data_IF_601073903232
#
_entry.id   IF_601073903232
#
_cell.length_a   1.000
_cell.length_b   1.000
_cell.length_c   1.000
_cell.angle_alpha   90.00
_cell.angle_beta   90.00
_cell.angle_gamma   90.00
#
_symmetry.space_group_name_H-M   'P 1'
#
loop_
_entity.id
_entity.type
_entity.pdbx_description
1 polymer ?
#
# COMPACT_ATOMS: atom_id res chain seq x y z
N UNK A 1 34.64 -32.57 24.51
CA UNK A 1 35.26 -31.20 25.30
C UNK A 1 36.49 -31.56 25.93
N UNK A 2 37.66 -30.69 25.71
CA UNK A 2 38.62 -30.61 26.77
C UNK A 2 38.17 -30.02 28.17
N UNK A 3 38.60 -30.24 29.13
CA UNK A 3 38.69 -29.42 30.90
C UNK A 3 37.48 -29.49 31.17
N UNK A 4 36.34 -30.32 31.05
CA UNK A 4 35.16 -30.87 31.48
C UNK A 4 35.14 -31.35 33.44
N UNK A 5 34.70 -31.11 34.17
CA UNK A 5 35.23 -31.35 35.36
C UNK A 5 34.37 -33.08 35.28
N UNK A 6 35.27 -34.12 36.65
CA UNK A 6 34.89 -35.03 36.61
C UNK A 6 32.96 -35.31 37.06
N UNK A 7 32.75 -34.10 37.64
CA UNK A 7 31.35 -34.74 37.98
C UNK A 7 30.76 -32.79 37.79
N UNK A 8 30.70 -32.15 36.46
CA UNK A 8 29.69 -31.17 36.35
C UNK A 8 28.39 -31.34 36.75
N UNK A 9 27.50 -30.21 37.11
CA UNK A 9 26.24 -30.18 37.98
C UNK A 9 25.25 -30.65 36.69
N UNK A 10 25.41 -30.29 35.38
CA UNK A 10 24.34 -30.82 34.57
C UNK A 10 25.05 -30.47 33.01
N UNK A 11 25.08 -31.42 31.83
CA UNK A 11 25.35 -31.36 30.79
C UNK A 11 24.13 -31.06 29.89
N UNK A 12 23.94 -30.02 28.87
CA UNK A 12 22.90 -30.02 27.68
C UNK A 12 23.38 -29.91 26.70
N UNK A 13 22.71 -30.37 25.81
CA UNK A 13 22.81 -30.57 24.60
C UNK A 13 21.66 -30.30 24.37
N UNK A 14 21.88 -29.29 22.87
CA UNK A 14 20.73 -28.31 22.73
C UNK A 14 21.48 -28.69 20.50
N UNK A 15 20.06 -28.98 19.65
CA UNK A 15 20.66 -28.82 18.20
C UNK A 15 19.19 -28.37 17.78
N UNK A 16 19.27 -27.93 16.37
CA UNK A 16 18.45 -27.10 15.64
C UNK A 16 17.07 -28.60 15.11
N UNK A 17 16.24 -28.64 15.16
CA UNK A 17 15.49 -29.29 15.20
C UNK A 17 15.37 -30.72 16.06
N UNK A 18 15.84 -30.41 17.26
CA UNK A 18 15.51 -31.40 18.22
C UNK A 18 15.24 -30.77 19.47
N UNK A 19 14.74 -31.73 20.59
CA UNK A 19 14.12 -31.49 21.64
C UNK A 19 15.74 -31.23 22.39
N UNK A 20 15.58 -30.11 23.54
CA UNK A 20 16.90 -30.19 24.07
C UNK A 20 16.90 -30.90 25.28
N UNK A 21 18.07 -31.77 25.46
CA UNK A 21 18.71 -32.70 26.14
C UNK A 21 19.37 -32.19 27.46
N UNK A 22 19.11 -32.91 28.12
CA UNK A 22 19.92 -32.39 29.57
C UNK A 22 19.70 -33.45 30.40
N UNK A 23 21.15 -33.96 30.68
CA UNK A 23 21.61 -34.47 31.67
C UNK A 23 21.85 -33.88 33.26
N UNK A 24 21.41 -34.47 34.43
CA UNK A 24 21.42 -33.95 35.56
C UNK A 24 22.45 -35.00 36.01
N UNK A 25 23.61 -34.03 36.83
CA UNK A 25 24.82 -35.09 37.29
C UNK A 25 25.59 -35.79 36.46
N UNK A 26 25.78 -35.63 35.20
CA UNK A 26 26.51 -37.10 34.75
C UNK A 26 27.55 -37.40 35.28
N UNK A 27 28.34 -38.26 35.50
CA UNK A 27 30.03 -39.02 36.22
C UNK A 27 30.70 -39.20 35.01
N UNK A 28 31.94 -38.64 35.38
CA UNK A 28 33.10 -39.15 34.18
C UNK A 28 34.15 -39.70 34.90
N UNK A 29 34.65 -40.33 34.67
CA UNK A 29 35.85 -41.15 34.96
C UNK A 29 37.42 -40.28 35.09
N UNK A 30 37.96 -39.81 35.97
CA UNK A 30 39.31 -38.77 35.92
C UNK A 30 40.13 -39.34 34.91
N UNK A 31 40.32 -38.20 34.14
CA UNK A 31 41.96 -38.34 33.59
C UNK A 31 41.62 -39.13 32.05
N UNK A 32 40.31 -39.38 31.81
CA UNK A 32 40.38 -40.53 30.55
C UNK A 32 39.60 -39.42 29.56
N UNK A 33 39.55 -39.95 28.40
CA UNK A 33 38.42 -39.35 27.57
C UNK A 33 37.84 -40.58 27.51
N UNK A 34 36.14 -40.11 27.54
CA UNK A 34 34.87 -40.89 27.39
C UNK A 34 34.21 -40.51 26.28
N UNK A 35 33.84 -41.49 25.58
CA UNK A 35 32.38 -41.18 24.49
C UNK A 35 31.37 -41.27 25.37
N UNK A 36 30.86 -39.81 24.97
CA UNK A 36 29.46 -39.38 25.68
C UNK A 36 28.00 -39.05 24.23
N UNK A 37 27.57 -40.33 24.30
CA UNK A 37 26.78 -40.34 23.24
C UNK A 37 25.04 -39.81 23.29
N UNK A 38 24.67 -38.92 23.15
CA UNK A 38 23.41 -38.35 23.35
C UNK A 38 22.25 -38.43 22.37
N UNK A 39 21.27 -39.17 22.46
CA UNK A 39 20.13 -39.49 20.89
C UNK A 39 19.24 -38.20 21.59
N UNK A 40 19.27 -37.28 20.52
CA UNK A 40 18.07 -35.96 20.48
C UNK A 40 16.85 -36.79 20.01
N UNK A 41 15.72 -36.20 20.26
CA UNK A 41 14.53 -36.58 20.19
C UNK A 41 14.01 -35.32 18.76
N UNK A 42 14.00 -36.24 17.65
CA UNK A 42 13.64 -35.02 16.76
C UNK A 42 12.16 -34.21 16.40
N UNK A 43 12.00 -33.02 16.43
CA UNK A 43 10.88 -32.18 16.31
C UNK A 43 10.02 -32.07 15.25
N UNK A 44 9.24 -32.71 15.10
CA UNK A 44 8.35 -32.18 13.67
C UNK A 44 8.34 -30.80 12.89
N UNK A 45 8.63 -30.90 12.03
CA UNK A 45 9.26 -29.39 10.79
C UNK A 45 9.61 -29.69 9.98
N UNK A 46 10.02 -28.55 9.13
CA UNK A 46 10.72 -28.46 8.01
C UNK A 46 11.79 -27.93 7.80
N UNK A 47 12.91 -29.29 7.18
CA UNK A 47 14.22 -29.09 7.31
C UNK A 47 14.10 -28.98 5.80
N UNK A 48 15.39 -27.75 5.70
CA UNK A 48 15.57 -27.94 3.87
C UNK A 48 16.83 -27.04 4.42
N UNK A 49 17.00 -27.07 2.56
CA UNK A 49 18.42 -26.90 2.19
C UNK A 49 18.36 -25.65 1.29
N UNK A 50 19.27 -24.53 1.67
CA UNK A 50 19.03 -23.09 0.48
C UNK A 50 19.97 -23.31 -0.20
N UNK A 51 20.00 -23.08 -2.12
CA UNK A 51 21.03 -23.07 -2.76
C UNK A 51 20.73 -21.72 -3.72
N UNK A 52 22.28 -21.68 -4.13
CA UNK A 52 22.16 -20.41 -5.15
C UNK A 52 23.25 -20.99 -6.14
N UNK A 53 22.93 -20.82 -7.41
CA UNK A 53 24.10 -21.48 -8.38
C UNK A 53 24.21 -23.13 -8.21
N UNK A 54 23.57 -23.78 -7.64
CA UNK A 54 23.49 -25.25 -6.86
C UNK A 54 24.67 -25.10 -5.84
N UNK A 55 24.95 -23.94 -5.23
CA UNK A 55 26.16 -23.90 -3.81
C UNK A 55 25.13 -23.67 -2.58
N UNK A 56 25.73 -24.37 -1.54
CA UNK A 56 24.95 -23.68 -0.11
C UNK A 56 25.19 -22.61 0.23
N UNK A 57 23.98 -21.82 0.58
CA UNK A 57 23.67 -20.64 1.01
C UNK A 57 23.82 -20.01 2.28
N UNK A 58 24.78 -19.77 2.84
CA UNK A 58 25.26 -19.54 4.39
C UNK A 58 24.02 -18.15 4.77
N UNK A 59 23.50 -18.75 6.11
CA UNK A 59 23.00 -17.02 6.88
C UNK A 59 22.20 -16.69 5.77
N UNK A 60 21.43 -17.70 5.14
CA UNK A 60 20.38 -17.00 4.46
C UNK A 60 18.44 -16.78 5.27
N UNK A 61 17.79 -15.55 5.09
CA UNK A 61 16.43 -15.86 6.26
C UNK A 61 15.40 -16.78 5.34
N UNK A 62 15.63 -17.73 5.89
CA UNK A 62 13.82 -18.36 5.79
C UNK A 62 12.65 -18.24 6.61
N UNK A 63 11.24 -17.60 5.78
CA UNK A 63 10.62 -17.74 6.97
C UNK A 63 9.44 -18.00 6.70
N UNK A 64 8.54 -18.98 7.51
CA UNK A 64 7.66 -19.47 6.92
C UNK A 64 6.13 -18.52 6.91
N UNK A 65 5.27 -18.49 5.68
CA UNK A 65 3.91 -17.36 6.12
C UNK A 65 3.49 -18.17 6.21
N UNK A 66 1.96 -17.81 6.83
CA UNK A 66 0.39 -18.69 7.32
C UNK A 66 -0.23 -17.95 6.04
N UNK A 67 -1.26 -18.68 6.09
CA UNK A 67 -2.81 -17.88 5.14
C UNK A 67 -2.91 -17.03 5.03
N UNK A 68 -2.29 -15.68 5.31
CA UNK A 68 -2.84 -13.88 5.65
C UNK A 68 -1.13 -13.81 5.43
N UNK A 69 0.04 -14.02 5.01
CA UNK A 69 1.57 -13.65 4.46
C UNK A 69 2.02 -13.10 5.78
N UNK A 70 1.32 -13.50 7.21
CA UNK A 70 1.86 -13.32 8.22
C UNK A 70 3.21 -14.28 8.54
N UNK A 71 4.34 -13.91 8.92
CA UNK A 71 5.44 -14.63 9.65
C UNK A 71 4.95 -15.41 10.91
N UNK A 72 5.02 -16.16 10.55
CA UNK A 72 4.69 -17.75 11.67
C UNK A 72 6.00 -17.98 12.27
N UNK A 73 7.10 -18.11 11.56
CA UNK A 73 8.70 -18.60 11.85
C UNK A 73 9.82 -18.12 11.12
N UNK A 74 10.82 -18.33 11.98
CA UNK A 74 12.18 -17.69 10.98
C UNK A 74 12.98 -18.55 11.49
N UNK A 75 14.05 -18.29 10.43
CA UNK A 75 15.15 -19.61 10.71
C UNK A 75 16.29 -18.82 9.64
N UNK A 76 17.66 -18.88 10.18
CA UNK A 76 18.37 -18.75 9.62
C UNK A 76 19.39 -20.07 8.64
N UNK A 77 20.09 -20.18 7.81
CA UNK A 77 20.62 -20.83 7.01
C UNK A 77 21.96 -20.89 7.72
N UNK A 78 22.78 -22.41 8.06
CA UNK A 78 23.62 -22.46 8.53
C UNK A 78 25.15 -22.89 7.31
N UNK A 79 26.21 -23.20 7.72
CA UNK A 79 27.41 -23.08 7.30
C UNK A 79 27.58 -24.07 6.03
N UNK A 80 26.25 -25.23 6.29
CA UNK A 80 26.02 -25.77 5.16
C UNK A 80 24.24 -25.67 3.98
N UNK A 81 24.24 -24.00 4.43
CA UNK A 81 22.97 -23.96 3.94
C UNK A 81 21.81 -24.42 4.49
N UNK A 82 21.67 -25.09 5.36
CA UNK A 82 20.78 -25.95 5.71
C UNK A 82 19.57 -25.18 7.04
N UNK A 83 18.67 -25.41 7.11
CA UNK A 83 17.55 -24.88 7.81
C UNK A 83 16.36 -25.81 8.44
N UNK A 84 16.18 -25.28 9.60
CA UNK A 84 14.44 -25.87 10.57
C UNK A 84 14.09 -25.12 10.74
N UNK A 85 12.80 -25.12 10.84
CA UNK A 85 11.17 -24.34 11.13
C UNK A 85 10.79 -25.64 11.87
N UNK A 86 10.16 -25.48 12.82
CA UNK A 86 9.22 -26.03 14.00
C UNK A 86 8.04 -25.88 13.45
N UNK A 87 7.40 -27.04 13.78
CA UNK A 87 5.94 -26.31 13.68
C UNK A 87 4.97 -26.03 12.67
N UNK A 88 5.31 -26.87 11.36
CA UNK A 88 4.71 -26.62 10.31
C UNK A 88 3.08 -27.59 10.10
N UNK A 89 2.17 -26.80 10.49
CA UNK A 89 0.80 -27.32 9.94
C UNK A 89 -0.10 -26.48 9.36
N UNK A 90 -0.68 -27.16 8.36
CA UNK A 90 -1.20 -26.24 7.31
C UNK A 90 -0.60 -26.20 5.70
N UNK A 91 -1.69 -25.82 4.80
CA UNK A 91 -1.11 -25.15 3.74
C UNK A 91 -0.63 -23.81 4.30
N UNK A 92 1.23 -23.64 3.74
CA UNK A 92 1.53 -22.48 4.22
C UNK A 92 2.63 -21.85 3.25
N UNK A 93 3.33 -20.76 2.58
CA UNK A 93 4.52 -21.08 2.57
C UNK A 93 5.90 -20.93 3.34
N UNK A 94 7.07 -20.94 2.28
CA UNK A 94 8.24 -20.99 3.04
C UNK A 94 9.23 -20.15 1.84
N UNK A 95 10.17 -18.92 2.44
CA UNK A 95 10.48 -18.15 1.75
C UNK A 95 12.01 -17.78 1.98
N UNK A 96 12.67 -17.96 1.42
CA UNK A 96 14.58 -17.31 0.95
C UNK A 96 14.68 -16.27 1.05
N UNK A 97 15.64 -15.55 1.31
CA UNK A 97 16.47 -14.48 0.75
C UNK A 97 17.67 -14.49 1.24
N UNK A 98 18.88 -14.44 0.53
CA UNK A 98 19.91 -13.48 1.11
C UNK A 98 20.41 -12.80 -0.20
N UNK A 99 21.31 -11.64 0.07
CA UNK A 99 22.18 -10.66 -0.20
C UNK A 99 21.35 -9.97 -1.76
N UNK A 100 21.76 -10.67 -2.62
CA UNK A 100 22.01 -10.38 -4.00
C UNK A 100 21.17 -11.13 -4.82
N UNK A 101 20.79 -12.16 -4.38
CA UNK A 101 19.54 -13.30 -5.11
C UNK A 101 18.51 -12.66 -4.52
N UNK A 102 17.22 -13.15 -5.75
CA UNK A 102 15.94 -13.16 -5.36
C UNK A 102 15.46 -13.87 -4.10
N UNK A 103 14.16 -13.88 -4.08
CA UNK A 103 13.70 -14.33 -2.89
C UNK A 103 12.75 -15.91 -3.68
N UNK A 104 13.57 -17.01 -3.09
CA UNK A 104 12.82 -18.43 -3.40
C UNK A 104 11.18 -18.37 -2.59
N UNK A 105 10.15 -19.01 -2.95
CA UNK A 105 9.21 -19.06 -2.58
C UNK A 105 8.50 -20.61 -2.99
N UNK A 106 7.97 -21.33 -1.91
CA UNK A 106 7.21 -22.50 -2.48
C UNK A 106 6.72 -22.92 -1.51
N UNK A 107 5.26 -23.24 -2.15
CA UNK A 107 4.22 -24.24 -0.87
C UNK A 107 4.86 -25.34 0.08
N UNK A 108 4.06 -25.27 1.10
CA UNK A 108 4.17 -26.67 1.96
C UNK A 108 3.28 -26.93 2.43
N UNK A 109 2.65 -27.79 2.92
CA UNK A 109 1.78 -28.51 3.12
C UNK A 109 1.44 -29.35 4.67
N UNK A 110 3.21 -29.18 5.15
CA UNK A 110 3.57 -30.20 6.62
C UNK A 110 4.74 -30.21 6.90
N UNK A 111 5.07 -30.78 8.04
CA UNK A 111 6.66 -31.30 8.27
C UNK A 111 7.02 -32.47 6.75
N UNK A 112 8.71 -31.90 7.09
CA UNK A 112 8.88 -32.96 5.93
C UNK A 112 10.69 -31.86 5.23
N UNK A 113 10.85 -32.38 4.02
CA UNK A 113 12.72 -31.46 3.50
C UNK A 113 11.96 -30.75 2.24
N UNK A 114 12.54 -30.01 2.34
CA UNK A 114 12.58 -28.89 1.16
C UNK A 114 14.02 -28.38 0.51
N UNK A 115 14.08 -28.26 -0.43
CA UNK A 115 15.52 -27.50 -0.86
C UNK A 115 14.66 -25.78 -1.96
N UNK A 116 15.26 -24.52 -1.26
CA UNK A 116 15.03 -23.60 -2.03
C UNK A 116 16.29 -23.43 -2.72
N UNK A 117 15.79 -22.93 -3.95
CA UNK A 117 16.76 -22.38 -4.92
C UNK A 117 16.53 -20.65 -5.51
N UNK A 118 17.54 -19.99 -4.85
CA UNK A 118 17.29 -18.56 -5.17
C UNK A 118 17.66 -17.87 -6.19
N UNK A 119 16.78 -17.66 -7.01
CA UNK A 119 17.23 -16.96 -8.21
C UNK A 119 18.48 -15.84 -8.35
N UNK A 120 19.30 -15.97 -9.12
CA UNK A 120 19.54 -14.71 -9.45
C UNK A 120 18.82 -13.32 -9.60
N UNK A 121 19.34 -12.38 -8.94
CA UNK A 121 18.43 -11.09 -8.31
C UNK A 121 18.80 -10.35 -9.40
N UNK A 122 16.82 -9.57 -10.38
CA UNK A 122 17.83 -8.68 -11.31
C UNK A 122 17.81 -7.10 -10.62
N UNK A 123 18.23 -6.45 -11.35
CA UNK A 123 18.33 -4.77 -10.90
C UNK A 123 17.86 -3.87 -11.55
N UNK A 124 17.62 -2.74 -11.71
CA UNK A 124 16.97 -1.18 -12.02
C UNK A 124 18.16 -0.13 -11.68
N UNK A 125 18.83 -0.17 -12.53
CA UNK A 125 19.35 1.19 -12.39
C UNK A 125 18.90 2.55 -12.64
N UNK A 126 18.86 3.39 -12.49
CA UNK A 126 18.07 4.83 -12.68
C UNK A 126 18.52 5.93 -11.68
N UNK A 127 17.33 6.96 -12.33
CA UNK A 127 17.64 8.38 -11.85
C UNK A 127 16.57 9.09 -11.11
N UNK A 128 15.98 9.65 -10.33
CA UNK A 128 14.98 10.68 -9.93
C UNK A 128 15.48 12.18 -10.02
N UNK A 129 14.64 12.63 -10.70
CA UNK A 129 14.54 13.98 -11.77
C UNK A 129 13.60 14.69 -10.77
N UNK A 130 13.42 16.34 -10.74
CA UNK A 130 12.15 17.11 -10.52
C UNK A 130 11.67 17.72 -11.73
N UNK A 131 10.02 17.89 -12.21
CA UNK A 131 9.95 18.30 -13.81
C UNK A 131 10.90 19.55 -14.09
N UNK A 132 11.81 19.99 -13.43
CA UNK A 132 12.87 20.73 -14.51
C UNK A 132 14.28 20.66 -14.91
N UNK A 133 13.95 18.58 -14.45
CA UNK A 133 15.21 17.87 -14.78
C UNK A 133 16.45 18.13 -13.60
N UNK A 134 15.71 18.60 -12.30
CA UNK A 134 16.95 18.77 -11.31
C UNK A 134 17.40 17.06 -10.54
N UNK A 135 17.83 16.70 -10.52
CA UNK A 135 18.06 15.96 -9.05
C UNK A 135 17.50 15.84 -7.88
N UNK A 136 16.64 15.11 -7.79
CA UNK A 136 15.93 15.22 -6.34
C UNK A 136 16.79 13.84 -5.35
N UNK A 137 17.93 14.49 -4.33
CA UNK A 137 18.69 13.93 -3.44
C UNK A 137 18.38 12.85 -2.59
N UNK A 138 17.13 13.30 -1.62
CA UNK A 138 16.82 11.83 -0.97
C UNK A 138 15.19 11.01 -1.15
N UNK A 139 15.02 10.38 -1.71
CA UNK A 139 13.85 9.59 -2.57
C UNK A 139 13.80 8.35 -1.81
N UNK A 140 12.76 7.73 -2.08
CA UNK A 140 12.25 6.21 -1.79
C UNK A 140 11.87 5.38 -3.69
N UNK A 141 12.78 4.25 -3.31
CA UNK A 141 11.90 3.74 -4.58
C UNK A 141 11.62 2.42 -4.52
N UNK A 142 10.73 1.87 -4.88
CA UNK A 142 9.88 -0.17 -4.85
C UNK A 142 9.55 -0.09 -6.14
N UNK A 143 9.65 -1.16 -6.66
CA UNK A 143 8.99 -2.31 -7.57
C UNK A 143 8.28 -3.28 -7.75
N UNK A 144 7.13 -3.29 -8.19
CA UNK A 144 6.20 -4.68 -7.76
C UNK A 144 5.38 -5.35 -8.46
N UNK A 145 5.73 -6.66 -9.05
CA UNK A 145 4.77 -6.83 -10.24
C UNK A 145 3.54 -6.19 -10.32
N UNK A 146 3.15 -6.57 -11.48
CA UNK A 146 1.75 -5.75 -11.63
C UNK A 146 0.38 -6.94 -10.60
N UNK A 147 0.68 -7.48 -11.02
CA UNK A 147 0.09 -8.46 -10.07
C UNK A 147 -0.44 -8.58 -8.21
N UNK A 148 0.55 -7.63 -8.11
CA UNK A 148 0.80 -7.75 -6.81
C UNK A 148 -0.24 -6.88 -6.04
N UNK A 149 -1.55 -7.01 -6.08
CA UNK A 149 -3.01 -5.84 -6.01
C UNK A 149 -2.74 -5.83 -4.19
N UNK A 150 -1.92 -4.51 -4.19
CA UNK A 150 -2.41 -4.56 -2.58
C UNK A 150 -0.99 -4.88 -2.26
N UNK A 151 0.38 -4.42 -1.79
CA UNK A 151 1.58 -4.31 -1.36
C UNK A 151 2.76 -5.05 -2.01
N UNK A 152 3.47 -4.10 -2.54
CA UNK A 152 4.52 -4.20 -3.46
C UNK A 152 5.69 -4.29 -2.54
N UNK A 153 6.87 -4.95 -2.79
CA UNK A 153 8.02 -4.97 -1.69
C UNK A 153 8.56 -3.68 -0.86
N UNK A 154 9.01 -3.80 0.02
CA UNK A 154 9.27 -2.35 0.78
C UNK A 154 9.90 -1.49 0.36
N UNK A 155 9.73 0.06 -0.19
CA UNK A 155 10.60 0.63 -0.85
C UNK A 155 11.98 0.94 0.09
N UNK A 156 12.95 1.10 -0.79
CA UNK A 156 14.63 0.89 -0.71
C UNK A 156 14.39 2.94 -0.63
N UNK A 157 15.01 3.56 0.38
CA UNK A 157 15.33 4.38 0.55
C UNK A 157 16.76 5.13 -0.14
N UNK A 158 17.05 5.99 -1.06
CA UNK A 158 18.23 6.39 -1.64
C UNK A 158 18.55 7.89 -0.97
N UNK A 159 19.92 7.92 -0.49
CA UNK A 159 20.38 9.65 -0.83
C UNK A 159 21.70 9.92 -1.40
N UNK A 160 21.51 10.62 -2.58
CA UNK A 160 21.92 10.71 -3.64
C UNK A 160 21.94 12.13 -4.62
N UNK A 161 23.37 13.10 -4.30
CA UNK A 161 23.50 14.23 -4.80
C UNK A 161 23.10 14.60 -6.51
N UNK A 162 23.19 13.51 -7.37
CA UNK A 162 22.75 13.45 -8.27
C UNK A 162 21.68 12.56 -8.66
N UNK A 163 20.87 11.94 -7.63
CA UNK A 163 19.34 11.63 -8.06
C UNK A 163 19.67 9.69 -7.98
N UNK A 164 20.69 9.56 -8.46
CA UNK A 164 21.14 7.84 -9.01
C UNK A 164 20.90 6.92 -7.83
N UNK A 165 20.11 5.89 -8.37
CA UNK A 165 19.72 5.07 -7.92
C UNK A 165 20.14 3.32 -8.33
N UNK A 166 19.79 2.31 -7.52
CA UNK A 166 19.95 0.77 -7.68
C UNK A 166 19.10 -0.26 -7.26
N UNK A 167 17.69 -0.42 -7.69
CA UNK A 167 16.61 -1.02 -7.00
C UNK A 167 17.21 -2.84 -7.16
N UNK A 168 17.47 -3.32 -6.26
CA UNK A 168 17.54 -5.04 -6.23
C UNK A 168 17.89 -5.27 -5.01
N UNK A 169 17.82 -6.84 -4.71
CA UNK A 169 17.73 -7.94 -6.20
C UNK A 169 16.34 -7.63 -6.18
N UNK A 170 15.80 -7.66 -7.47
CA UNK A 170 13.98 -7.98 -7.39
C UNK A 170 14.15 -9.66 -8.26
N UNK A 171 12.87 -9.88 -8.65
CA UNK A 171 12.44 -10.92 -9.11
C UNK A 171 12.67 -10.82 -10.35
N UNK A 172 12.77 -11.78 -11.15
CA UNK A 172 12.61 -11.28 -12.95
C UNK A 172 10.93 -11.42 -13.03
N UNK A 173 10.62 -10.58 -14.09
CA UNK A 173 9.17 -10.33 -14.14
C UNK A 173 9.11 -8.80 -14.47
N UNK A 174 7.66 -8.63 -15.25
CA UNK A 174 7.14 -7.29 -15.69
C UNK A 174 6.72 -6.82 -14.45
N UNK A 175 7.88 -5.43 -13.92
CA UNK A 175 6.91 -4.68 -13.16
C UNK A 175 6.88 -3.06 -12.75
N UNK A 176 5.75 -2.74 -12.30
CA UNK A 176 5.44 -1.40 -11.95
C UNK A 176 6.69 -0.97 -10.95
N UNK A 177 7.29 0.32 -11.27
CA UNK A 177 8.57 1.18 -10.44
C UNK A 177 7.51 2.47 -9.33
N UNK A 178 7.62 2.56 -8.68
CA UNK A 178 7.59 4.33 -7.76
C UNK A 178 8.11 4.48 -7.56
N UNK A 179 8.72 5.85 -7.37
CA UNK A 179 9.85 6.60 -6.65
C UNK A 179 8.78 7.64 -6.23
N UNK A 180 8.98 7.87 -4.92
CA UNK A 180 8.39 9.18 -3.75
C UNK A 180 9.58 9.72 -2.61
N UNK A 181 9.39 11.25 -2.67
CA UNK A 181 10.65 11.96 -2.00
C UNK A 181 9.66 13.35 -1.26
N UNK A 182 10.07 13.28 -0.47
CA UNK A 182 9.40 14.59 0.74
C UNK A 182 8.89 15.99 -0.83
N UNK A 183 7.93 16.76 -0.20
CA UNK A 183 7.56 17.64 -1.32
C UNK A 183 7.08 17.28 -2.19
N UNK A 184 7.23 16.42 -2.81
CA UNK A 184 6.57 15.67 -4.62
C UNK A 184 5.57 14.59 -4.47
N UNK A 185 5.00 14.50 -5.96
CA UNK A 185 4.13 14.17 -5.89
C UNK A 185 4.98 12.44 -6.56
N UNK A 186 3.96 11.14 -5.66
CA UNK A 186 4.74 10.00 -6.28
C UNK A 186 4.80 9.41 -7.52
N UNK A 187 5.83 8.98 -8.13
CA UNK A 187 5.92 8.89 -9.86
C UNK A 187 5.73 7.38 -10.25
N UNK A 188 5.03 6.99 -11.24
CA UNK A 188 4.81 5.74 -11.28
C UNK A 188 5.73 5.07 -12.80
N UNK A 189 6.15 4.02 -12.77
CA UNK A 189 6.62 3.59 -14.33
C UNK A 189 6.03 2.31 -14.25
N UNK A 190 4.97 2.21 -15.54
CA UNK A 190 4.46 0.62 -15.65
C UNK A 190 5.25 0.13 -16.55
N UNK A 191 5.50 -1.60 -16.86
CA UNK A 191 5.89 -2.30 -17.56
C UNK A 191 7.67 -2.03 -17.68
N UNK A 192 8.11 -2.04 -16.98
CA UNK A 192 9.45 -2.87 -16.56
C UNK A 192 10.05 -4.22 -16.77
N UNK A 193 11.00 -4.57 -17.57
CA UNK A 193 10.92 -5.69 -17.44
C UNK A 193 12.19 -5.87 -17.23
N UNK A 194 12.34 -6.91 -16.11
CA UNK A 194 13.55 -7.69 -15.17
C UNK A 194 13.87 -8.90 -15.57
N UNK A 195 15.21 -8.99 -15.95
CA UNK A 195 15.44 -10.47 -15.91
C UNK A 195 16.63 -10.92 -14.96
N UNK A 196 16.54 -12.18 -14.54
CA UNK A 196 17.60 -13.25 -13.79
C UNK A 196 19.37 -12.30 -13.62
N UNK A 197 19.77 -12.19 -12.92
CA UNK A 197 20.58 -11.59 -12.86
C UNK A 197 21.35 -10.49 -14.43
N UNK A 198 20.61 -9.89 -14.64
CA UNK A 198 20.35 -8.06 -15.70
C UNK A 198 20.60 -7.05 -14.46
N UNK A 199 21.20 -6.23 -15.40
CA UNK A 199 20.35 -4.74 -14.60
C UNK A 199 19.65 -3.98 -16.08
N UNK A 200 18.79 -3.47 -15.13
CA UNK A 200 18.28 -2.68 -16.92
C UNK A 200 18.07 -1.39 -16.09
N UNK A 201 19.01 -0.90 -17.20
CA UNK A 201 19.60 0.47 -17.64
C UNK A 201 18.75 1.77 -17.56
N UNK A 202 18.93 3.50 -17.71
CA UNK A 202 18.43 4.40 -18.27
C UNK A 202 16.86 4.41 -17.95
N UNK A 203 16.66 4.27 -16.69
CA UNK A 203 15.31 4.62 -16.02
C UNK A 203 15.36 6.02 -15.72
N UNK A 204 14.60 6.65 -16.17
CA UNK A 204 14.36 7.99 -15.40
C UNK A 204 12.91 8.21 -14.74
N UNK A 205 12.55 8.55 -13.48
CA UNK A 205 11.25 8.93 -12.46
C UNK A 205 11.43 10.63 -12.63
N UNK A 206 10.41 11.30 -13.28
CA UNK A 206 10.10 12.62 -12.87
C UNK A 206 8.99 12.77 -11.96
N UNK A 207 9.44 13.49 -11.02
CA UNK A 207 8.65 13.64 -10.11
C UNK A 207 8.24 15.25 -9.65
N UNK A 208 7.10 15.29 -9.63
CA UNK A 208 6.29 16.58 -9.25
C UNK A 208 6.27 17.42 -8.05
N UNK A 209 6.59 18.40 -7.83
CA UNK A 209 6.09 19.22 -7.02
C UNK A 209 4.72 19.01 -6.26
N UNK A 210 4.72 18.75 -5.01
CA UNK A 210 3.19 18.28 -4.65
C UNK A 210 3.06 19.54 -4.49
N UNK A 211 1.67 19.65 -3.93
CA UNK A 211 0.70 20.92 -2.88
C UNK A 211 0.55 19.91 -1.56
N UNK A 212 0.68 21.11 -0.34
CA UNK A 212 0.85 20.55 0.86
C UNK A 212 -0.36 21.13 1.35
N UNK A 213 -1.31 20.15 2.06
CA UNK A 213 -2.45 20.66 2.88
C UNK A 213 -2.55 20.08 3.68
N UNK A 214 -3.25 21.40 4.77
CA UNK A 214 -2.88 21.42 6.63
C UNK A 214 -4.21 21.93 6.92
N UNK A 215 -4.91 21.64 7.76
CA UNK A 215 -5.70 22.52 8.65
C UNK A 215 -6.01 21.20 9.50
N UNK A 216 -7.30 21.65 10.30
CA UNK A 216 -7.51 20.60 11.56
C UNK A 216 -8.99 19.54 11.55
N UNK A 217 -9.54 18.80 11.75
CA UNK A 217 -10.28 18.11 11.68
C UNK A 217 -11.00 17.85 13.60
N UNK A 218 -12.40 18.55 12.95
CA UNK A 218 -13.12 18.30 14.70
C UNK A 218 -13.90 17.77 14.47
N UNK A 219 -14.92 17.63 15.42
CA UNK A 219 -16.54 17.29 15.29
C UNK A 219 -16.80 18.39 15.13
N UNK A 220 -18.22 18.37 14.30
CA UNK A 220 -18.73 19.28 13.64
C UNK A 220 -19.84 19.91 14.98
N UNK A 221 -20.09 18.99 15.73
CA UNK A 221 -21.52 19.26 17.03
C UNK A 221 -20.30 20.28 18.19
N UNK A 222 -19.54 19.81 18.43
CA UNK A 222 -18.53 19.98 19.64
C UNK A 222 -17.72 21.02 18.94
N UNK A 223 -17.58 20.90 18.25
CA UNK A 223 -16.12 22.00 17.76
C UNK A 223 -15.13 21.44 18.48
N UNK A 224 -14.73 20.15 19.11
CA UNK A 224 -13.46 19.16 19.41
C UNK A 224 -12.39 19.18 18.23
N UNK A 225 -11.34 18.84 18.77
CA UNK A 225 -10.06 17.86 17.71
C UNK A 225 -10.62 16.36 17.39
N UNK A 226 -10.48 16.03 16.87
CA UNK A 226 -10.76 14.47 15.98
C UNK A 226 -9.45 14.30 16.22
N UNK A 227 -8.62 13.30 16.57
CA UNK A 227 -7.34 12.36 17.03
C UNK A 227 -7.90 11.25 16.36
N UNK A 228 -6.59 11.11 15.36
CA UNK A 228 -6.62 9.60 14.53
C UNK A 228 -7.91 9.72 13.34
N UNK A 229 -8.33 10.81 12.73
CA UNK A 229 -9.25 11.06 11.04
C UNK A 229 -8.03 10.60 10.39
N UNK A 230 -8.29 9.68 9.45
CA UNK A 230 -7.53 9.62 8.33
C UNK A 230 -8.24 10.78 6.66
N UNK A 231 -6.78 11.23 6.43
CA UNK A 231 -7.04 12.57 5.43
C UNK A 231 -6.38 11.70 4.37
N UNK A 232 -6.89 11.60 3.22
CA UNK A 232 -6.71 11.17 1.58
C UNK A 232 -7.27 11.58 0.92
N UNK A 233 -6.30 11.56 -0.45
CA UNK A 233 -6.97 11.81 -1.76
C UNK A 233 -7.73 10.68 -2.28
N UNK A 234 -8.94 11.24 -2.59
CA UNK A 234 -9.96 10.25 -2.85
C UNK A 234 -9.88 9.51 -4.43
N UNK A 235 -9.02 9.79 -5.25
CA UNK A 235 -8.41 9.19 -6.55
C UNK A 235 -8.03 8.39 -6.46
N UNK A 236 -6.94 8.27 -5.36
CA UNK A 236 -5.63 7.07 -5.29
C UNK A 236 -6.64 6.28 -4.86
N UNK A 237 -6.53 5.22 -5.42
CA UNK A 237 -7.08 3.69 -5.30
C UNK A 237 -7.36 2.98 -3.87
N UNK A 238 -7.53 2.20 -3.12
CA UNK A 238 -7.55 1.81 -2.26
C UNK A 238 -6.49 0.89 -1.95
N UNK A 239 -5.37 1.10 -1.36
CA UNK A 239 -4.26 0.00 -1.00
C UNK A 239 -2.98 0.62 -0.44
N UNK A 240 -2.09 0.30 -0.49
CA UNK A 240 -0.79 0.86 0.22
C UNK A 240 -0.38 2.07 -0.30
N UNK A 241 -0.68 2.46 -1.23
CA UNK A 241 -0.51 3.98 -1.72
C UNK A 241 -1.16 4.80 -1.28
N UNK A 242 -2.66 4.49 -0.90
CA UNK A 242 -3.86 5.49 -0.17
C UNK A 242 -3.06 5.89 1.09
N UNK A 243 -2.06 4.49 1.58
CA UNK A 243 -1.51 4.75 3.32
C UNK A 243 -0.30 5.60 2.95
N UNK A 244 0.44 5.43 1.59
CA UNK A 244 1.44 6.51 1.53
C UNK A 244 1.56 7.89 1.51
N UNK A 245 0.65 8.06 1.02
CA UNK A 245 -0.27 9.44 0.59
C UNK A 245 -0.74 10.25 1.32
N UNK A 246 -1.23 9.32 2.34
CA UNK A 246 -2.10 9.88 3.39
C UNK A 246 -1.80 10.16 4.78
N UNK A 247 -2.52 11.11 5.46
CA UNK A 247 -1.94 11.32 6.78
C UNK A 247 -3.40 10.87 7.64
N UNK A 248 -2.84 10.80 8.99
CA UNK A 248 -3.44 10.85 10.23
C UNK A 248 -3.62 11.98 11.32
N UNK A 249 -4.37 12.50 12.00
CA UNK A 249 -4.31 13.77 12.72
C UNK A 249 -3.87 13.75 13.99
N UNK A 250 -2.93 14.51 14.61
CA UNK A 250 -2.91 14.62 15.84
C UNK A 250 -3.58 14.56 16.89
N UNK A 251 -3.42 14.63 18.20
CA UNK A 251 -4.00 14.65 19.50
C UNK A 251 -5.19 16.19 19.53
N UNK A 252 -4.11 17.34 18.93
CA UNK A 252 -4.90 18.59 18.69
C UNK A 252 -5.94 18.62 17.09
N UNK A 253 -6.13 17.01 16.86
CA UNK A 253 -6.71 17.07 15.10
C UNK A 253 -6.00 18.05 14.18
N UNK A 254 -4.73 18.05 14.08
CA UNK A 254 -4.12 18.76 13.30
C UNK A 254 -3.57 17.74 11.89
N UNK A 255 -3.66 18.11 10.88
CA UNK A 255 -2.99 17.04 9.84
C UNK A 255 -2.22 18.04 8.66
N UNK A 256 -1.05 17.37 8.47
CA UNK A 256 -0.55 17.71 7.01
C UNK A 256 -0.16 16.85 6.16
N UNK A 257 -0.47 17.11 4.84
CA UNK A 257 -0.64 16.17 3.51
C UNK A 257 -0.07 16.55 2.74
N UNK A 258 1.56 16.03 2.09
CA UNK A 258 2.58 16.79 1.74
C UNK A 258 2.06 15.84 0.19
N UNK A 259 1.51 15.49 -0.25
CA UNK A 259 1.04 14.81 -1.85
C UNK A 259 0.44 14.92 -2.59
N UNK A 260 0.13 16.15 -2.30
CA UNK A 260 -1.23 16.31 -3.48
C UNK A 260 -1.01 17.04 -4.38
N UNK A 261 -1.69 16.22 -6.06
CA UNK A 261 -1.09 16.36 -6.99
C UNK A 261 -0.84 18.10 -7.79
N UNK A 262 -1.71 18.68 -6.94
CA UNK A 262 -1.68 20.52 -7.07
C UNK A 262 -2.14 20.69 -8.78
N UNK A 263 -3.46 19.31 -8.75
CA UNK A 263 -4.55 19.37 -9.76
C UNK A 263 -5.87 19.60 -8.63
N UNK A 264 -7.37 19.87 -9.14
CA UNK A 264 -8.35 19.70 -8.83
C UNK A 264 -8.26 18.58 -7.61
N UNK A 265 -8.71 18.43 -6.55
CA UNK A 265 -8.30 16.98 -6.17
C UNK A 265 -9.33 17.00 -5.15
N UNK A 266 -10.19 15.93 -4.93
CA UNK A 266 -11.40 15.11 -4.23
C UNK A 266 -10.30 15.24 -2.61
N UNK A 267 -10.65 15.22 -1.36
CA UNK A 267 -9.69 14.91 -0.02
C UNK A 267 -11.26 14.01 0.52
N UNK A 268 -10.48 12.72 1.20
CA UNK A 268 -11.61 12.19 1.72
C UNK A 268 -11.08 11.81 3.44
N UNK A 269 -11.95 12.11 4.15
CA UNK A 269 -11.69 12.44 6.07
C UNK A 269 -12.37 11.41 6.45
N UNK A 270 -11.80 10.36 7.09
CA UNK A 270 -12.67 9.03 7.66
C UNK A 270 -12.18 9.41 9.47
N UNK A 271 -13.09 8.99 10.21
CA UNK A 271 -12.74 8.36 11.60
C UNK A 271 -13.80 7.68 12.01
N UNK A 272 -12.93 7.12 13.37
CA UNK A 272 -14.35 5.94 13.96
C UNK A 272 -15.17 6.64 14.59
N UNK A 273 -16.52 6.40 14.52
CA UNK A 273 -17.52 6.69 15.37
C UNK A 273 -18.24 8.16 14.52
N UNK A 274 -17.70 8.47 12.99
CA UNK A 274 -17.73 10.00 12.43
C UNK A 274 -18.66 9.41 10.97
N UNK A 275 -19.10 10.27 10.33
CA UNK A 275 -19.69 9.81 9.52
C UNK A 275 -18.30 10.61 8.18
N UNK A 276 -18.18 9.48 7.16
CA UNK A 276 -16.81 10.33 6.56
C UNK A 276 -17.28 11.33 5.54
N UNK A 277 -16.51 12.32 5.39
CA UNK A 277 -16.73 13.58 4.36
C UNK A 277 -15.28 13.57 3.13
N UNK A 278 -16.72 13.79 1.90
CA UNK A 278 -15.71 13.90 0.87
C UNK A 278 -15.80 15.38 0.18
N UNK A 279 -14.88 16.18 0.23
CA UNK A 279 -14.86 17.18 -0.29
C UNK A 279 -14.14 17.52 -1.65
N UNK A 280 -14.71 18.40 -2.61
CA UNK A 280 -13.73 18.22 -4.08
C UNK A 280 -13.69 19.45 -3.74
N UNK A 281 -12.35 19.81 -5.04
CA UNK A 281 -11.98 21.18 -5.00
C UNK A 281 -11.13 21.71 -5.07
N UNK A 282 -10.12 20.91 -3.72
CA UNK A 282 -8.88 21.36 -3.49
C UNK A 282 -7.92 21.35 -4.43
N UNK A 283 -7.35 22.35 -4.64
CA UNK A 283 -6.88 23.17 -5.61
C UNK A 283 -5.57 24.16 -5.19
N UNK A 284 -3.97 23.89 -5.77
CA UNK A 284 -3.13 24.45 -5.70
C UNK A 284 -1.70 24.96 -6.40
N UNK A 285 -0.88 25.92 -6.65
CA UNK A 285 -0.39 25.89 -7.36
C UNK A 285 0.92 24.67 -7.05
N UNK A 286 1.67 23.89 -7.64
CA UNK A 286 2.78 22.93 -7.27
C UNK A 286 3.87 23.97 -6.34
N UNK A 287 3.95 23.61 -5.07
CA UNK A 287 4.85 24.18 -4.05
C UNK A 287 4.38 24.32 -2.90
N UNK A 288 2.68 25.12 -3.26
CA UNK A 288 2.03 26.10 -2.40
C UNK A 288 1.68 25.00 -1.38
N UNK A 289 1.15 25.90 -0.73
CA UNK A 289 0.43 25.30 1.18
C UNK A 289 -0.83 25.72 0.47
N UNK A 290 -1.42 25.16 0.96
CA UNK A 290 -2.79 25.08 0.78
C UNK A 290 -3.76 24.94 2.77
N UNK A 291 -4.77 25.41 3.58
CA UNK A 291 -5.20 24.74 4.53
C UNK A 291 -6.63 25.10 4.05
N UNK A 292 -6.96 24.01 4.84
CA UNK A 292 -8.73 23.14 4.67
C UNK A 292 -8.68 22.61 5.94
N UNK A 293 -9.13 23.13 7.26
CA UNK A 293 -10.26 22.48 8.19
C UNK A 293 -11.28 21.69 7.58
N UNK A 294 -11.49 20.43 8.17
CA UNK A 294 -12.90 19.53 8.41
C UNK A 294 -13.43 19.79 9.31
N UNK A 295 -15.03 19.38 9.12
CA UNK A 295 -15.66 18.72 10.36
C UNK A 295 -16.29 17.31 9.95
N UNK A 296 -16.53 16.85 10.83
CA UNK A 296 -16.92 15.20 11.11
C UNK A 296 -18.04 15.49 11.25
N UNK A 297 -19.28 14.77 10.92
CA UNK A 297 -20.72 14.45 11.61
C UNK A 297 -20.45 13.12 12.36
N UNK A 298 -20.54 13.57 13.57
CA UNK A 298 -21.09 12.14 14.57
C UNK A 298 -21.68 11.39 13.55
N UNK A 299 -21.66 10.36 13.64
CA UNK A 299 -22.45 8.38 13.31
C UNK A 299 -23.28 8.29 14.59
N UNK A 300 -24.32 8.22 14.36
CA UNK A 300 -25.37 7.68 15.63
C UNK A 300 -25.04 5.54 14.87
N UNK A 301 -25.42 5.31 16.42
CA UNK A 301 -24.95 3.92 16.10
C UNK A 301 -25.86 3.38 15.59
N UNK A 302 -27.58 3.67 15.01
CA UNK A 302 -28.52 3.52 14.70
C UNK A 302 -28.67 4.02 13.28
N UNK A 303 -28.04 4.76 12.53
CA UNK A 303 -27.92 5.58 11.64
C UNK A 303 -26.91 4.83 10.51
N UNK A 304 -28.05 4.32 9.15
CA UNK A 304 -27.09 4.24 7.99
C UNK A 304 -25.93 4.13 7.73
N UNK A 305 -24.92 3.93 8.05
CA UNK A 305 -23.04 4.43 7.08
C UNK A 305 -23.42 4.78 6.18
N UNK A 306 -22.88 6.30 5.64
CA UNK A 306 -22.89 7.03 4.72
C UNK A 306 -22.00 8.18 4.69
N UNK A 307 -21.73 8.55 3.92
CA UNK A 307 -20.70 9.88 3.22
C UNK A 307 -21.08 10.90 2.76
N UNK A 308 -21.07 12.03 4.05
CA UNK A 308 -21.23 13.71 3.31
C UNK A 308 -20.15 13.33 1.91
N UNK A 309 -20.98 14.32 0.98
CA UNK A 309 -20.09 14.81 0.20
C UNK A 309 -20.58 16.43 -0.87
N UNK A 310 -19.90 17.15 -0.56
CA UNK A 310 -19.67 18.36 -1.52
C UNK A 310 -20.26 18.06 -3.18
N UNK A 311 -21.06 18.38 -3.58
CA UNK A 311 -21.01 18.58 -4.98
C UNK A 311 -22.23 18.92 -5.35
N UNK A 312 -23.23 18.25 -6.75
CA UNK A 312 -24.47 18.56 -7.21
C UNK A 312 -24.85 17.68 -7.14
N UNK A 313 -25.31 16.39 -6.28
CA UNK A 313 -26.08 15.58 -5.67
C UNK A 313 -26.55 14.56 -7.20
N UNK A 314 -25.76 14.05 -7.38
CA UNK A 314 -26.07 12.52 -8.07
C UNK A 314 -24.86 11.90 -8.23
N UNK A 315 -25.85 10.55 -8.49
CA UNK A 315 -24.49 9.51 -8.81
C UNK A 315 -24.41 9.37 -10.47
N UNK A 316 -23.18 9.08 -10.31
CA UNK A 316 -22.97 9.05 -12.21
C UNK A 316 -22.74 7.69 -12.97
N UNK A 317 -23.01 7.56 -13.99
CA UNK A 317 -22.78 6.04 -14.42
C UNK A 317 -22.26 6.22 -15.79
N UNK A 318 -21.37 5.75 -16.27
CA UNK A 318 -20.56 5.44 -17.41
C UNK A 318 -21.50 5.81 -18.33
N UNK A 319 -21.07 6.35 -20.05
CA UNK A 319 -21.49 6.44 -21.01
C UNK A 319 -20.36 6.37 -21.90
N UNK A 320 -20.97 6.48 -23.08
CA UNK A 320 -20.26 6.18 -24.57
C UNK A 320 -19.76 8.01 -24.57
N UNK A 321 -20.59 8.57 -24.54
CA UNK A 321 -20.29 10.11 -24.88
C UNK A 321 -19.75 11.07 -23.60
N UNK A 322 -20.00 10.55 -22.75
CA UNK A 322 -19.43 11.32 -21.16
C UNK A 322 -19.96 10.32 -19.62
N UNK A 323 -20.96 11.33 -19.10
CA UNK A 323 -21.75 10.02 -18.04
C UNK A 323 -22.68 10.37 -18.13
N UNK A 324 -23.70 9.33 -17.82
CA UNK A 324 -25.03 9.75 -17.25
C UNK A 324 -25.42 9.37 -15.77
N UNK A 325 -26.53 10.95 -15.53
CA UNK A 325 -27.22 10.49 -13.96
C UNK A 325 -27.74 8.97 -14.22
N UNK A 326 -27.03 8.25 -12.82
CA UNK A 326 -28.15 6.94 -12.77
C UNK A 326 -29.01 7.53 -11.57
N UNK A 327 -28.55 8.07 -10.83
CA UNK A 327 -29.84 8.73 -9.59
C UNK A 327 -29.21 10.19 -9.11
N UNK A 328 -30.84 10.83 -9.16
CA UNK A 328 -30.31 12.19 -8.19
C UNK A 328 -30.69 11.70 -6.34
N UNK A 329 -29.60 12.30 -6.15
CA UNK A 329 -29.76 12.15 -4.63
C UNK A 329 -30.29 13.39 -3.99
N UNK A 330 -31.38 12.94 -3.18
CA UNK A 330 -32.72 13.63 -2.10
C UNK A 330 -31.80 14.77 -1.53
N UNK A 331 -32.85 15.96 -1.77
CA UNK A 331 -31.76 17.26 -0.61
C UNK A 331 -30.70 17.99 -1.14
N UNK A 332 -30.30 17.38 -2.57
CA UNK A 332 -29.15 17.72 -3.33
C UNK A 332 -29.36 18.68 -4.18
N UNK A 333 -28.34 19.64 -4.57
CA UNK A 333 -28.76 20.76 -5.70
C UNK A 333 -28.84 20.12 -7.16
N UNK A 334 -28.79 19.07 -7.72
CA UNK A 334 -29.17 18.52 -9.02
C UNK A 334 -30.65 18.33 -8.64
N UNK A 335 -31.48 17.92 -7.36
CA UNK A 335 -33.23 18.14 -7.28
C UNK A 335 -34.26 19.18 -8.08
N UNK A 336 -34.97 18.86 -8.91
CA UNK A 336 -35.71 19.22 -9.79
C UNK A 336 -35.04 19.69 -10.82
N UNK A 337 -33.54 19.95 -10.94
CA UNK A 337 -32.83 20.30 -12.16
C UNK A 337 -32.11 19.13 -12.86
N UNK A 338 -32.02 18.32 -12.79
CA UNK A 338 -31.18 17.07 -13.12
C UNK A 338 -32.21 15.71 -13.26
N UNK A 339 -32.20 14.94 -14.12
CA UNK A 339 -32.90 14.01 -13.63
C UNK A 339 -32.35 12.50 -14.53
N UNK A 340 -32.08 11.10 -13.41
CA UNK A 340 -32.24 10.22 -13.71
C UNK A 340 -32.18 9.80 -15.79
N UNK A 341 -30.96 9.13 -16.36
CA UNK A 341 -31.19 9.23 -17.73
C UNK A 341 -30.26 10.09 -18.64
N UNK A 342 -30.34 11.43 -18.03
CA UNK A 342 -29.68 12.91 -18.36
C UNK A 342 -28.10 11.75 -18.51
N UNK A 343 -27.53 12.70 -19.57
CA UNK A 343 -26.28 12.55 -20.19
C UNK A 343 -25.52 13.95 -19.95
N UNK A 344 -24.04 13.97 -19.19
CA UNK A 344 -23.12 14.88 -19.05
C UNK A 344 -22.39 14.74 -20.18
N UNK A 345 -22.13 16.07 -21.02
CA UNK A 345 -21.26 15.82 -22.27
C UNK A 345 -20.02 16.67 -21.99
N UNK A 346 -20.30 17.89 -20.93
CA UNK A 346 -18.85 19.07 -20.66
C UNK A 346 -19.51 19.70 -19.24
N UNK A 347 -18.25 19.43 -18.78
CA UNK A 347 -18.03 20.07 -17.46
C UNK A 347 -17.29 21.29 -18.03
N UNK A 348 -17.76 22.49 -16.91
CA UNK A 348 -16.91 23.51 -17.15
C UNK A 348 -16.18 24.27 -18.63
N UNK A 349 -16.82 24.23 -20.22
CA UNK A 349 -16.56 24.27 -21.05
C UNK A 349 -15.59 22.75 -21.48
N UNK A 350 -15.16 22.29 -20.46
CA UNK A 350 -14.26 20.67 -20.77
C UNK A 350 -15.28 19.80 -21.09
N UNK A 351 -15.04 19.49 -22.79
CA UNK A 351 -15.65 18.13 -22.93
C UNK A 351 -14.99 16.74 -22.33
N UNK A 352 -16.26 15.73 -21.94
CA UNK A 352 -15.66 14.63 -21.17
C UNK A 352 -15.72 13.21 -21.93
N UNK A 353 -16.00 13.22 -23.01
CA UNK A 353 -16.24 12.27 -24.04
C UNK A 353 -14.97 11.80 -23.58
N UNK A 354 -14.94 10.24 -23.41
CA UNK A 354 -13.83 9.50 -22.98
C UNK A 354 -12.69 9.66 -22.05
N UNK A 355 -13.29 10.23 -20.94
CA UNK A 355 -12.68 10.99 -19.88
C UNK A 355 -12.52 9.85 -18.87
N UNK A 356 -11.98 9.82 -17.63
CA UNK A 356 -11.53 8.75 -16.71
C UNK A 356 -12.77 9.09 -15.71
N UNK A 357 -14.08 8.47 -15.45
CA UNK A 357 -15.11 8.58 -14.37
C UNK A 357 -14.41 9.60 -13.20
N UNK A 358 -13.41 9.30 -12.73
CA UNK A 358 -12.60 9.95 -11.27
C UNK A 358 -12.97 11.27 -11.96
N UNK A 359 -12.22 11.85 -12.95
CA UNK A 359 -11.64 12.89 -13.27
C UNK A 359 -12.91 13.89 -13.57
N UNK A 360 -14.05 12.93 -14.55
CA UNK A 360 -15.48 13.98 -14.56
C UNK A 360 -16.11 14.12 -12.81
N UNK A 361 -16.23 12.99 -12.01
CA UNK A 361 -16.98 13.26 -10.59
C UNK A 361 -15.85 14.67 -9.99
N UNK A 362 -14.99 14.33 -9.64
CA UNK A 362 -14.11 15.33 -9.11
C UNK A 362 -14.15 17.10 -10.04
N UNK A 363 -13.80 17.00 -11.00
CA UNK A 363 -14.77 17.81 -11.79
C UNK A 363 -15.82 18.91 -11.61
N UNK A 364 -17.04 17.78 -11.33
CA UNK A 364 -18.24 18.16 -11.44
C UNK A 364 -18.54 18.50 -9.49
N UNK A 365 -17.87 17.73 -8.37
CA UNK A 365 -17.47 17.93 -7.18
C UNK A 365 -16.79 19.38 -7.58
N UNK A 366 -16.75 19.78 -6.13
CA UNK A 366 -16.45 21.18 -5.25
C UNK A 366 -16.45 21.60 -4.26
N UNK A 367 -16.05 23.00 -3.75
CA UNK A 367 -16.53 23.80 -2.59
C UNK A 367 -18.07 23.89 -2.51
N UNK A 368 -18.89 24.47 -1.44
CA UNK A 368 -19.84 24.20 -1.09
C UNK A 368 -20.12 25.99 -1.42
N UNK A 369 -21.14 25.96 -2.17
CA UNK A 369 -21.53 27.49 -2.47
C UNK A 369 -20.44 27.57 -4.27
N UNK A 370 -20.07 27.52 -4.33
CA UNK A 370 -19.24 27.71 -5.85
C UNK A 370 -20.21 26.62 -7.19
N UNK A 371 -19.94 26.88 -8.53
CA UNK A 371 -20.96 27.16 -9.27
C UNK A 371 -20.02 25.98 -10.25
N UNK A 372 -21.22 25.25 -10.82
CA UNK A 372 -20.64 24.61 -12.12
C UNK A 372 -21.47 24.56 -13.25
N UNK A 373 -21.16 24.47 -14.52
CA UNK A 373 -21.22 24.28 -15.48
C UNK A 373 -21.69 23.48 -16.28
N UNK A 374 -22.40 22.29 -16.40
CA UNK A 374 -22.60 21.44 -17.23
C UNK A 374 -23.75 21.66 -18.56
N UNK A 375 -23.34 21.03 -19.29
CA UNK A 375 -23.51 20.72 -20.71
C UNK A 375 -24.46 19.05 -20.85
N UNK A 376 -25.85 19.19 -20.95
CA UNK A 376 -26.67 18.31 -20.59
C UNK A 376 -27.47 17.82 -21.91
N UNK A 377 -27.62 16.43 -21.96
CA UNK A 377 -28.65 16.06 -22.84
C UNK A 377 -29.43 15.06 -22.37
N UNK A 378 -30.83 15.98 -22.23
CA UNK A 378 -32.28 15.11 -21.29
C UNK A 378 -32.23 13.86 -22.34
N UNK A 379 -32.30 12.60 -21.15
CA UNK A 379 -32.01 11.45 -21.79
C UNK A 379 -31.53 10.59 -22.57
N UNK A 380 -30.35 11.47 -23.10
CA UNK A 380 -29.27 11.20 -23.85
C UNK A 380 -29.58 11.43 -25.27
N UNK A 381 -30.87 12.11 -25.77
CA UNK A 381 -30.95 12.04 -27.45
C UNK A 381 -30.99 13.56 -27.60
N UNK A 382 -30.97 14.10 -28.60
CA UNK A 382 -30.63 15.79 -28.53
C UNK A 382 -29.82 16.57 -28.85
N UNK A 383 -29.80 18.02 -28.68
CA UNK A 383 -28.68 18.82 -28.32
C UNK A 383 -28.59 19.56 -27.07
N UNK A 384 -27.23 19.06 -26.56
CA UNK A 384 -27.20 19.34 -25.17
C UNK A 384 -27.37 20.86 -24.64
N UNK A 385 -28.29 20.92 -23.47
CA UNK A 385 -28.44 22.03 -22.91
C UNK A 385 -27.34 22.74 -21.78
N UNK A 386 -27.30 23.76 -21.92
CA UNK A 386 -26.51 24.68 -20.40
C UNK A 386 -27.54 24.39 -19.22
N UNK A 387 -26.63 23.65 -17.98
CA UNK A 387 -27.44 23.61 -16.88
C UNK A 387 -26.24 24.26 -15.87
N UNK A 388 -26.47 25.07 -15.35
CA UNK A 388 -26.11 25.84 -13.88
C UNK A 388 -26.47 25.66 -12.69
N UNK A 389 -25.25 25.31 -12.30
CA UNK A 389 -25.65 24.46 -10.43
C UNK A 389 -24.97 24.84 -9.45
N UNK A 390 -25.52 24.87 -8.09
CA UNK A 390 -24.73 25.86 -7.35
C UNK A 390 -23.93 24.69 -6.11
N UNK A 391 -22.83 24.45 -6.11
CA UNK A 391 -22.69 22.77 -5.23
C UNK A 391 -23.16 23.03 -3.72
N UNK A 392 -23.42 21.96 -3.38
CA UNK A 392 -24.32 21.93 -1.70
C UNK A 392 -23.38 20.62 -1.19
N UNK A 393 -23.96 20.73 0.10
CA UNK A 393 -23.64 19.44 0.95
C UNK A 393 -24.64 18.26 0.73
N UNK A 394 -24.35 16.97 0.49
CA UNK A 394 -25.32 15.96 0.19
C UNK A 394 -25.07 14.67 0.55
N UNK A 395 -26.18 13.65 1.42
CA UNK A 395 -25.53 12.54 2.44
C UNK A 395 -25.70 11.17 1.23
N UNK A 396 -24.79 10.74 0.71
CA UNK A 396 -24.94 9.28 0.22
C UNK A 396 -24.96 7.96 0.88
N UNK A 397 -25.70 7.68 1.37
CA UNK A 397 -25.66 5.71 1.74
C UNK A 397 -24.78 5.33 1.26
N UNK A 398 -24.18 4.26 2.18
CA UNK A 398 -23.23 3.27 1.56
C UNK A 398 -23.69 1.98 0.52
N UNK A 399 -22.87 1.48 -0.55
CA UNK A 399 -23.13 0.89 -1.19
C UNK A 399 -23.27 -0.57 -1.37
N UNK A 400 -22.83 -0.90 0.08
CA UNK A 400 -23.45 -1.97 0.39
C UNK A 400 -25.29 -2.47 0.75
N UNK A 401 -25.67 -1.43 0.89
CA UNK A 401 -27.29 -1.11 1.04
C UNK A 401 -27.95 0.17 0.51
N UNK A 402 -27.36 -0.26 -0.77
CA UNK A 402 -28.08 0.52 -1.69
C UNK A 402 -28.96 -0.62 -3.02
N UNK A 403 -30.45 -0.78 -3.16
CA UNK A 403 -31.25 -1.34 -3.62
C UNK A 403 -30.57 -2.07 -5.17
N UNK A 404 -30.53 -2.92 -5.55
CA UNK A 404 -30.25 -3.02 -7.20
C UNK A 404 -31.63 -2.92 -8.12
N UNK A 405 -31.78 -1.64 -8.61
CA UNK A 405 -32.86 -1.54 -9.53
C UNK A 405 -32.44 -2.45 -10.89
#
# INVERSE_FOLDING_TARGET
LRDVPARPDRIRVQAAGFEPHADERPRFPAGRDVPYDVTLRAVPGLRGLVLAEDQPVVGAQVTLHGLVRRPLAFARTDDDGRFFLPWVDGATTVSAQQGQYGTAREPVSGPGEIVLRLPLGGFIAGRVVDQAGRPVEDFSVSASPLTWGRGGPPAQSFSSEDGHFLLGPLAAGRMEIWAAAEGYQPAERRGVEVRAGETVEGITLTLRTSVVLEGQVTDARTGRPVEGAQVVPAEWRSGALAEAVGTYTDADGRYRLDALPGVRTSIRVKAEGYRSVLIGGVEGAPGSRVVRDFALNPQASDALPGSELTGVGAVLASHPDGVRIGQILPGGPAEGVLAAGDVVVSVDGDPIQGADMGKVAQAIRGEEGSEVELMVRRGGDGPPERVVLVRGRVTVPDRHHMPRN
#
